data_IF_315797525477
#
_entry.id   IF_315797525477
#
_cell.length_a   1.000
_cell.length_b   1.000
_cell.length_c   1.000
_cell.angle_alpha   90.00
_cell.angle_beta   90.00
_cell.angle_gamma   90.00
#
_symmetry.space_group_name_H-M   'P 1'
#
loop_
_entity.id
_entity.type
_entity.pdbx_description
1 polymer ?
#
# COMPACT_ATOMS: atom_id res chain seq x y z
N UNK A 1 -26.12 7.91 -27.45
CA UNK A 1 -25.29 6.20 -27.64
C UNK A 1 -24.76 6.19 -26.48
N UNK A 2 -25.39 4.82 -25.33
CA UNK A 2 -24.50 4.45 -24.46
C UNK A 2 -23.03 3.74 -24.99
N UNK A 3 -22.23 4.25 -25.13
CA UNK A 3 -21.28 2.92 -25.36
C UNK A 3 -20.95 1.98 -24.31
N UNK A 4 -21.30 1.10 -24.23
CA UNK A 4 -20.90 0.18 -23.88
C UNK A 4 -19.23 -0.01 -23.38
N UNK A 5 -18.23 -0.16 -22.58
CA UNK A 5 -17.09 -0.27 -22.53
C UNK A 5 -16.44 -1.99 -22.85
N UNK A 6 -15.85 -2.31 -23.62
CA UNK A 6 -15.53 -3.70 -23.44
C UNK A 6 -14.89 -3.96 -22.13
N UNK A 7 -14.89 -4.94 -21.58
CA UNK A 7 -14.46 -5.66 -20.58
C UNK A 7 -13.21 -6.39 -21.04
N UNK A 8 -11.39 -6.46 -20.41
CA UNK A 8 -10.64 -7.63 -20.57
C UNK A 8 -10.37 -8.47 -19.38
N UNK A 9 -10.21 -9.39 -19.28
CA UNK A 9 -9.91 -10.20 -18.30
C UNK A 9 -8.61 -9.94 -17.56
N UNK A 10 -8.15 -9.85 -16.44
CA UNK A 10 -6.94 -9.35 -16.10
C UNK A 10 -6.17 -10.74 -15.33
N UNK A 11 -7.18 -11.13 -14.04
CA UNK A 11 -6.96 -12.37 -13.18
C UNK A 11 -7.90 -12.71 -12.24
N UNK A 12 -7.96 -13.50 -11.24
CA UNK A 12 -8.40 -13.69 -10.42
C UNK A 12 -8.10 -14.52 -9.20
N UNK A 13 -7.22 -13.30 -8.05
CA UNK A 13 -6.71 -13.79 -6.76
C UNK A 13 -7.71 -13.52 -5.61
N UNK A 14 -7.76 -14.31 -4.94
CA UNK A 14 -8.70 -14.52 -3.66
C UNK A 14 -8.39 -13.24 -2.92
N UNK A 15 -9.83 -12.50 -2.38
CA UNK A 15 -9.74 -11.50 -1.48
C UNK A 15 -8.45 -10.61 -2.15
N UNK A 16 -8.74 -9.93 -3.91
CA UNK A 16 -8.53 -8.68 -3.93
C UNK A 16 -9.17 -7.72 -3.67
N UNK A 17 -8.48 -6.62 -3.11
CA UNK A 17 -9.13 -5.78 -2.63
C UNK A 17 -8.64 -4.14 -2.44
N UNK A 18 -7.66 -3.99 -2.99
CA UNK A 18 -6.89 -2.31 -3.25
C UNK A 18 -6.38 -2.90 -4.68
N UNK A 19 -6.21 -1.59 -5.67
CA UNK A 19 -6.06 -1.70 -6.98
C UNK A 19 -5.58 -0.38 -7.14
N UNK A 20 -4.37 -0.15 -7.31
CA UNK A 20 -3.52 1.10 -8.33
C UNK A 20 -2.72 0.88 -9.19
N UNK A 21 -2.72 1.86 -10.23
CA UNK A 21 -1.66 1.95 -11.56
C UNK A 21 -0.51 2.61 -11.07
N UNK A 22 0.58 2.02 -11.23
CA UNK A 22 1.95 2.71 -11.36
C UNK A 22 3.35 2.10 -12.07
N UNK A 23 4.02 3.27 -12.35
CA UNK A 23 5.51 2.73 -13.37
C UNK A 23 6.62 2.32 -12.17
N UNK A 24 6.19 0.91 -11.80
CA UNK A 24 6.73 0.41 -10.56
C UNK A 24 8.30 -0.01 -11.10
N UNK A 25 8.27 -0.48 -12.90
CA UNK A 25 9.76 -0.65 -12.92
C UNK A 25 10.46 0.10 -13.59
N UNK A 26 9.93 1.37 -14.14
CA UNK A 26 10.99 2.55 -14.91
C UNK A 26 10.49 2.68 -16.28
N UNK A 27 9.92 1.84 -16.68
CA UNK A 27 9.84 2.04 -18.32
C UNK A 27 8.90 2.77 -18.70
N UNK A 28 8.07 3.60 -18.19
CA UNK A 28 7.09 4.79 -18.48
C UNK A 28 6.11 4.23 -18.93
N UNK A 29 5.98 2.82 -18.86
CA UNK A 29 4.18 2.14 -18.61
C UNK A 29 4.08 1.60 -17.36
N UNK A 30 2.98 2.24 -17.12
CA UNK A 30 2.01 1.63 -15.80
C UNK A 30 1.39 0.59 -15.62
N UNK A 31 2.03 -0.51 -14.57
CA UNK A 31 1.57 -1.89 -14.15
C UNK A 31 -0.09 -1.69 -13.32
N UNK A 32 -0.77 -2.60 -13.33
CA UNK A 32 -1.78 -2.45 -12.89
C UNK A 32 -1.29 -3.13 -11.37
N UNK A 33 -1.22 -2.96 -10.05
CA UNK A 33 -0.75 -3.23 -8.60
C UNK A 33 -2.07 -3.77 -7.96
N UNK A 34 -2.29 -5.29 -7.67
CA UNK A 34 -3.27 -5.59 -6.83
C UNK A 34 -2.67 -5.76 -5.54
N UNK A 35 -3.43 -5.45 -4.44
CA UNK A 35 -3.33 -5.37 -3.09
C UNK A 35 -4.22 -6.38 -2.03
N UNK A 36 -3.90 -7.85 -2.65
CA UNK A 36 -5.31 -8.66 -1.50
C UNK A 36 -5.37 -8.25 -0.46
N UNK A 37 -6.46 -8.15 0.27
CA UNK A 37 -6.68 -8.26 1.94
C UNK A 37 -6.26 -8.73 3.40
N UNK A 38 -6.05 -10.48 2.58
CA UNK A 38 -5.78 -10.99 3.30
C UNK A 38 -5.55 -11.90 2.07
N UNK A 39 -4.38 -13.45 3.12
CA UNK A 39 -3.43 -14.60 2.03
C UNK A 39 -4.87 -15.43 2.12
N UNK A 40 -5.03 -16.37 1.00
CA UNK A 40 -5.53 -17.90 1.01
C UNK A 40 -5.68 -18.23 1.83
N UNK A 41 -6.85 -18.58 2.52
CA UNK A 41 -7.03 -19.44 2.99
C UNK A 41 -7.37 -19.05 5.03
N UNK A 42 -6.85 -17.56 4.89
CA UNK A 42 -7.04 -17.10 6.16
C UNK A 42 -8.06 -16.64 6.24
N UNK A 43 -8.09 -16.86 8.10
CA UNK A 43 -9.61 -16.83 8.99
C UNK A 43 -9.81 -15.97 10.10
N UNK A 44 -10.67 -15.61 10.42
CA UNK A 44 -10.77 -14.72 11.65
C UNK A 44 -10.79 -15.33 12.92
N UNK A 45 -10.31 -14.45 13.98
CA UNK A 45 -9.51 -13.44 14.07
C UNK A 45 -8.37 -12.88 13.40
N UNK A 46 -7.66 -14.43 13.10
CA UNK A 46 -6.15 -14.31 13.72
C UNK A 46 -5.60 -13.48 11.70
N UNK A 47 -6.32 -14.28 11.05
CA UNK A 47 -5.69 -13.73 9.36
C UNK A 47 -4.53 -13.60 9.11
N UNK A 48 -3.73 -14.72 9.47
CA UNK A 48 -2.18 -15.08 9.81
C UNK A 48 -1.79 -15.91 8.57
N UNK A 49 -2.17 -15.35 7.15
CA UNK A 49 -2.10 -16.35 5.89
C UNK A 49 -1.12 -15.19 5.25
N UNK A 50 -0.13 -15.10 4.98
CA UNK A 50 0.57 -14.13 4.09
C UNK A 50 -0.16 -14.35 2.43
N UNK A 51 -0.41 -12.81 2.34
CA UNK A 51 -1.10 -12.31 0.73
C UNK A 51 0.16 -12.59 -0.38
N UNK A 52 -0.57 -12.30 -1.52
CA UNK A 52 0.16 -11.84 -2.56
C UNK A 52 0.40 -10.83 -3.00
N UNK A 53 1.32 -9.43 -3.06
CA UNK A 53 1.00 -8.08 -3.48
C UNK A 53 1.38 -8.77 -4.81
N UNK A 54 0.60 -8.40 -6.00
CA UNK A 54 0.71 -8.53 -7.62
C UNK A 54 1.00 -7.22 -8.21
N UNK A 55 1.91 -7.52 -9.72
CA UNK A 55 1.78 -6.43 -10.64
C UNK A 55 1.24 -6.89 -11.73
N UNK A 56 1.06 -6.08 -12.46
CA UNK A 56 0.52 -6.75 -13.83
C UNK A 56 0.90 -5.86 -15.05
N UNK A 57 1.50 -6.42 -15.97
CA UNK A 57 2.16 -5.81 -17.26
C UNK A 57 0.77 -5.44 -18.30
N UNK A 58 0.47 -4.59 -18.79
CA UNK A 58 -0.64 -4.82 -19.83
C UNK A 58 -0.09 -5.07 -20.35
N UNK A 59 -1.20 -6.31 -21.38
CA UNK A 59 -0.73 -6.76 -23.14
C UNK A 59 -0.52 -6.56 -23.69
N UNK A 60 0.65 -6.53 -24.92
CA UNK A 60 0.22 -6.04 -26.32
C UNK A 60 -1.21 -6.08 -26.91
N UNK A 61 -1.38 -7.54 -26.82
CA UNK A 61 -3.35 -7.55 -27.40
C UNK A 61 -3.87 -7.84 -26.29
N UNK A 62 -5.36 -7.58 -25.77
CA UNK A 62 -6.01 -7.48 -24.67
C UNK A 62 -7.28 -8.34 -25.11
N UNK A 63 -6.69 -9.38 -26.12
CA UNK A 63 -7.47 -10.89 -26.08
C UNK A 63 -7.23 -11.62 -25.56
N UNK A 64 -6.25 -12.15 -24.76
CA UNK A 64 -5.20 -12.88 -23.80
C UNK A 64 -6.13 -13.04 -22.72
N UNK A 65 -6.28 -14.72 -22.48
CA UNK A 65 -7.14 -14.99 -21.24
C UNK A 65 -6.74 -14.87 -19.78
N UNK A 66 -5.22 -14.48 -19.81
CA UNK A 66 -4.90 -13.35 -18.54
C UNK A 66 -3.76 -12.64 -18.90
N UNK A 67 -3.59 -11.97 -18.05
CA UNK A 67 -2.55 -10.48 -17.94
C UNK A 67 -1.47 -11.10 -17.50
N UNK A 68 0.09 -10.97 -17.58
CA UNK A 68 0.95 -11.26 -17.10
C UNK A 68 1.45 -10.80 -15.96
N UNK A 69 1.16 -11.54 -15.04
CA UNK A 69 1.87 -10.84 -13.30
C UNK A 69 2.43 -11.33 -12.97
N UNK A 70 3.50 -10.78 -11.97
CA UNK A 70 4.56 -11.03 -11.07
C UNK A 70 4.15 -10.64 -9.78
N UNK A 71 4.58 -11.71 -8.58
CA UNK A 71 4.50 -11.63 -6.89
C UNK A 71 5.71 -10.50 -6.77
N UNK A 72 5.37 -9.17 -6.31
CA UNK A 72 6.38 -8.34 -5.58
C UNK A 72 6.81 -8.84 -4.14
N UNK A 73 5.93 -9.06 -3.81
CA UNK A 73 5.62 -9.43 -1.86
C UNK A 73 5.10 -10.76 -1.91
N UNK A 74 5.11 -11.37 -0.63
CA UNK A 74 4.45 -12.37 -0.22
C UNK A 74 4.86 -12.41 1.59
N UNK A 75 4.54 -11.36 2.31
CA UNK A 75 5.19 -11.49 3.58
C UNK A 75 4.43 -10.56 4.83
N UNK A 76 3.47 -9.82 3.64
CA UNK A 76 2.25 -8.95 4.23
C UNK A 76 1.44 -10.21 4.77
N UNK A 77 0.41 -9.52 6.10
CA UNK A 77 -0.74 -10.18 6.57
C UNK A 77 -2.03 -9.12 6.86
N UNK A 78 -3.01 -8.86 6.89
CA UNK A 78 -3.95 -8.39 6.56
C UNK A 78 -3.69 -6.93 5.79
N UNK A 79 -3.43 -6.75 4.64
CA UNK A 79 -2.64 -5.39 4.24
C UNK A 79 -4.22 -4.43 3.85
N UNK A 80 -4.32 -3.71 3.47
CA UNK A 80 -5.13 -2.22 3.78
C UNK A 80 -5.01 -1.11 2.49
N UNK A 81 -4.51 -0.11 3.07
CA UNK A 81 -4.12 1.16 2.49
C UNK A 81 -2.88 1.00 1.50
N UNK A 82 -2.55 1.49 0.62
CA UNK A 82 -1.66 1.38 -0.11
C UNK A 82 -1.60 2.94 -1.45
N UNK A 83 -0.33 3.04 -1.36
CA UNK A 83 -0.03 4.57 -1.89
C UNK A 83 1.18 4.22 -2.97
N UNK A 84 1.33 4.91 -4.09
CA UNK A 84 2.13 5.14 -5.39
C UNK A 84 2.53 6.14 -5.37
N UNK A 85 3.86 6.48 -5.65
CA UNK A 85 4.70 7.62 -5.70
C UNK A 85 5.63 7.47 -5.96
N UNK A 86 6.75 8.47 -6.58
CA UNK A 86 8.60 7.95 -6.66
C UNK A 86 9.21 8.74 -5.34
N UNK A 87 9.25 7.70 -4.14
CA UNK A 87 9.75 8.00 -3.09
C UNK A 87 11.47 8.77 -2.60
N UNK A 88 12.21 8.17 -3.66
CA UNK A 88 13.47 8.35 -3.75
C UNK A 88 13.97 9.24 -4.84
N UNK A 89 13.17 9.89 -5.72
CA UNK A 89 12.93 10.60 -7.35
C UNK A 89 13.79 9.63 -8.12
N UNK A 90 14.06 8.96 -8.14
CA UNK A 90 14.49 7.95 -9.28
C UNK A 90 14.34 7.97 -10.20
N UNK A 91 13.03 7.82 -10.71
CA UNK A 91 12.22 7.95 -11.67
C UNK A 91 11.52 6.61 -11.68
N UNK A 92 11.44 6.06 -10.59
CA UNK A 92 10.27 4.61 -10.73
C UNK A 92 9.35 5.30 -9.12
N UNK A 93 8.53 4.34 -9.44
CA UNK A 93 7.73 4.45 -8.35
C UNK A 93 7.46 3.58 -7.87
N UNK A 94 7.39 3.90 -6.53
CA UNK A 94 7.75 2.97 -5.07
C UNK A 94 6.15 2.86 -4.57
N UNK A 95 5.83 1.79 -3.52
CA UNK A 95 5.06 1.26 -3.10
C UNK A 95 4.67 1.31 -1.64
N UNK A 96 4.23 2.14 -1.38
CA UNK A 96 4.18 2.21 0.61
C UNK A 96 2.35 1.51 1.09
N UNK A 97 2.67 1.03 1.96
CA UNK A 97 1.26 -0.29 2.22
C UNK A 97 0.94 -0.59 4.22
N UNK A 98 -0.21 -0.22 4.66
CA UNK A 98 -0.07 -0.56 5.40
C UNK A 98 -1.18 -1.90 5.42
N UNK A 99 -0.49 -2.56 6.91
CA UNK A 99 -0.71 -3.98 7.20
C UNK A 99 -0.87 -4.27 8.75
N UNK A 100 -1.19 -5.47 9.07
CA UNK A 100 -0.83 -6.17 10.32
C UNK A 100 0.43 -5.78 11.10
N UNK A 101 1.80 -5.91 10.37
CA UNK A 101 2.72 -5.34 10.56
C UNK A 101 3.58 -3.98 10.84
N UNK A 102 2.11 -3.00 10.20
CA UNK A 102 2.41 -1.65 10.23
C UNK A 102 2.87 -1.07 8.67
N UNK A 103 3.40 -0.15 8.35
CA UNK A 103 4.11 0.48 7.53
C UNK A 103 5.07 0.02 6.11
N UNK A 104 5.10 -0.56 5.69
CA UNK A 104 6.15 -1.02 4.54
C UNK A 104 6.30 0.11 3.50
N UNK A 105 7.36 0.01 2.54
CA UNK A 105 7.41 1.03 1.92
C UNK A 105 8.36 -0.29 1.00
N UNK A 106 8.33 -0.72 -0.52
CA UNK A 106 9.02 -1.37 -1.17
C UNK A 106 9.74 -0.59 -2.59
N UNK A 107 10.60 -0.75 -2.45
CA UNK A 107 11.15 -0.06 -3.80
C UNK A 107 11.88 -0.68 -4.86
N UNK A 108 11.54 -1.49 -6.01
CA UNK A 108 11.51 -2.43 -6.92
C UNK A 108 12.69 -2.01 -7.89
N UNK A 109 12.98 -3.09 -8.45
CA UNK A 109 14.38 -3.07 -9.89
C UNK A 109 13.01 -3.18 -10.85
N UNK A 110 14.31 -2.83 -11.88
CA UNK A 110 13.71 -3.18 -13.42
C UNK A 110 12.61 -4.23 -13.50
N UNK A 111 13.25 -4.74 -12.99
CA UNK A 111 12.38 -6.64 -13.37
C UNK A 111 11.44 -7.15 -12.22
N UNK A 112 10.59 -6.05 -11.45
CA UNK A 112 9.84 -6.25 -10.41
C UNK A 112 10.16 -7.08 -9.66
N UNK A 113 11.84 -7.24 -9.28
CA UNK A 113 12.05 -8.00 -8.24
C UNK A 113 12.25 -6.95 -6.70
N UNK A 114 11.97 -6.70 -5.45
CA UNK A 114 12.41 -5.59 -4.57
C UNK A 114 14.20 -5.72 -4.65
N UNK A 115 14.30 -4.17 -4.61
CA UNK A 115 16.06 -3.93 -4.42
C UNK A 115 16.13 -3.51 -3.19
N UNK A 116 14.76 -3.02 -2.39
CA UNK A 116 14.58 -3.05 -0.97
C UNK A 116 13.58 -2.84 -0.64
N UNK A 117 13.31 -3.42 1.04
CA UNK A 117 12.00 -3.03 1.58
C UNK A 117 12.36 -2.38 3.09
N UNK A 118 11.99 -1.38 3.33
CA UNK A 118 12.10 -0.37 4.13
C UNK A 118 10.49 -0.86 5.46
N UNK A 119 10.94 -0.46 6.59
CA UNK A 119 10.14 -1.27 7.63
C UNK A 119 9.64 0.58 8.40
N UNK A 120 9.07 1.25 7.72
CA UNK A 120 9.02 2.39 8.62
C UNK A 120 7.88 2.46 9.62
N UNK A 121 7.51 1.74 9.79
CA UNK A 121 6.64 1.74 10.99
C UNK A 121 5.99 0.36 11.95
N UNK A 122 5.93 0.07 13.09
CA UNK A 122 5.33 -1.60 13.71
C UNK A 122 3.95 -1.19 13.37
N UNK A 123 3.06 -0.07 13.40
CA UNK A 123 1.69 0.38 13.84
C UNK A 123 1.42 0.02 15.06
N UNK A 124 0.16 0.04 15.26
CA UNK A 124 -0.57 -0.32 16.60
C UNK A 124 -0.26 -1.94 16.96
N UNK A 125 0.67 -1.94 18.34
CA UNK A 125 0.92 -3.44 18.29
C UNK A 125 0.76 -3.62 19.97
N UNK A 126 -0.13 -2.90 20.72
CA UNK A 126 -0.27 -3.04 22.09
C UNK A 126 -1.84 -3.65 21.96
N UNK A 127 -2.23 -4.88 21.44
CA UNK A 127 -3.56 -5.31 21.14
C UNK A 127 -3.40 -6.55 20.49
N UNK A 128 -4.59 -7.10 20.50
CA UNK A 128 -4.63 -8.67 19.77
C UNK A 128 -5.21 -8.52 18.62
N UNK A 129 -4.93 -9.62 17.60
CA UNK A 129 -5.20 -9.70 16.48
C UNK A 129 -7.03 -9.24 16.35
N UNK A 130 -7.38 -9.05 15.18
CA UNK A 130 -7.11 -8.00 14.23
C UNK A 130 -6.98 -6.62 14.49
N UNK A 131 -6.88 -6.89 15.38
CA UNK A 131 -6.51 -4.58 16.04
C UNK A 131 -5.10 -4.34 16.04
N UNK A 132 -4.12 -4.62 15.44
CA UNK A 132 -3.22 -4.72 15.26
C UNK A 132 -3.03 -3.86 13.89
N UNK A 133 -1.44 -3.41 13.77
CA UNK A 133 -0.62 -2.76 12.61
C UNK A 133 -1.48 -1.70 12.71
N UNK A 134 -1.51 -1.22 11.26
CA UNK A 134 -2.01 0.02 9.97
C UNK A 134 -3.25 -0.36 9.26
N UNK A 135 -4.46 0.20 8.66
CA UNK A 135 -5.25 0.23 8.25
C UNK A 135 -4.72 0.92 6.78
N UNK A 136 -4.44 2.03 7.11
CA UNK A 136 -4.83 3.24 5.47
C UNK A 136 -3.34 3.92 5.53
N UNK A 137 -2.76 4.60 4.62
CA UNK A 137 -1.44 5.42 4.24
C UNK A 137 -0.99 6.02 3.27
N UNK A 138 -0.65 7.28 3.92
CA UNK A 138 -0.33 7.97 2.85
C UNK A 138 0.67 9.05 2.87
N UNK A 139 1.75 9.39 2.02
CA UNK A 139 2.68 10.16 2.39
C UNK A 139 2.68 11.46 1.84
N UNK A 140 3.06 12.31 2.73
CA UNK A 140 3.70 14.15 2.47
C UNK A 140 4.35 14.66 2.81
N UNK A 141 4.57 15.78 2.45
CA UNK A 141 5.44 16.63 2.65
C UNK A 141 5.09 17.63 3.55
N UNK A 142 5.42 18.14 5.07
CA UNK A 142 5.61 19.37 5.46
C UNK A 142 6.69 20.48 5.68
N UNK A 143 6.52 21.67 6.07
CA UNK A 143 7.59 22.82 6.01
C UNK A 143 8.74 22.55 5.62
N UNK A 144 9.94 23.08 4.49
CA UNK A 144 11.26 22.47 4.39
C UNK A 144 10.91 21.71 3.77
N UNK A 145 10.22 20.61 3.36
CA UNK A 145 10.60 19.60 2.85
C UNK A 145 10.85 18.49 3.47
N UNK A 146 10.51 18.18 4.83
CA UNK A 146 10.40 17.16 5.92
C UNK A 146 8.99 16.54 5.43
N UNK A 147 9.28 14.73 4.83
CA UNK A 147 8.40 13.65 4.90
C UNK A 147 7.89 13.09 5.85
N UNK A 148 6.74 13.14 6.23
CA UNK A 148 6.12 12.12 6.83
C UNK A 148 5.42 11.23 6.01
N UNK A 149 4.60 9.98 6.78
CA UNK A 149 3.67 9.20 6.85
C UNK A 149 2.75 9.31 7.23
N UNK A 150 1.76 9.52 6.96
CA UNK A 150 0.01 9.59 7.88
C UNK A 150 -0.70 7.88 8.03
N UNK A 151 -1.09 7.61 9.06
CA UNK A 151 -1.87 5.85 8.87
C UNK A 151 -3.35 6.37 9.27
N UNK A 152 -3.88 5.62 9.35
CA UNK A 152 -5.05 4.94 10.85
C UNK A 152 -4.93 3.68 10.84
N UNK A 153 -5.13 3.73 12.46
CA UNK A 153 -4.79 2.22 12.73
C UNK A 153 -5.64 2.11 14.20
N UNK A 154 -6.00 0.86 14.35
CA UNK A 154 -5.48 -0.08 13.22
C UNK A 154 -6.45 -0.89 12.04
N UNK A 155 -6.45 -1.83 11.53
CA UNK A 155 -7.47 -2.02 10.86
C UNK A 155 -9.04 -1.61 10.93
N UNK A 156 -9.91 -0.96 10.25
CA UNK A 156 -10.88 0.23 10.52
C UNK A 156 -11.00 0.61 11.82
N UNK A 157 -9.56 0.74 12.35
CA UNK A 157 -9.41 1.74 13.91
C UNK A 157 -9.77 3.57 13.97
N UNK A 158 -9.19 3.74 14.91
CA UNK A 158 -9.80 4.85 15.49
C UNK A 158 -8.45 6.57 15.55
N UNK A 159 -7.06 5.41 15.28
CA UNK A 159 -5.73 6.33 15.60
C UNK A 159 -6.00 6.71 14.73
N UNK A 160 -5.62 8.32 13.89
CA UNK A 160 -4.81 8.92 13.23
C UNK A 160 -3.17 9.19 13.99
N UNK A 161 -2.42 8.77 12.95
CA UNK A 161 -1.00 8.68 13.32
C UNK A 161 -0.28 9.21 12.17
N UNK A 162 0.93 9.96 12.63
CA UNK A 162 1.98 10.31 12.07
C UNK A 162 3.35 10.12 12.12
N UNK A 163 3.65 9.71 11.24
CA UNK A 163 5.77 8.82 11.42
C UNK A 163 6.43 9.94 10.79
N UNK A 164 7.43 10.43 11.42
CA UNK A 164 8.55 11.02 11.12
C UNK A 164 9.61 10.19 10.89
N UNK A 165 10.66 10.85 10.29
CA UNK A 165 11.70 10.09 10.14
C UNK A 165 12.55 10.86 11.39
N UNK A 166 13.20 9.85 12.39
CA UNK A 166 14.17 10.14 13.64
C UNK A 166 15.27 9.39 13.66
N UNK A 167 16.28 9.27 14.82
CA UNK A 167 17.30 8.46 14.73
C UNK A 167 17.44 7.05 14.78
N UNK A 168 16.22 6.64 14.86
CA UNK A 168 16.02 4.84 14.75
C UNK A 168 15.44 4.17 13.74
N UNK A 169 15.87 3.11 13.80
CA UNK A 169 15.36 2.08 12.67
C UNK A 169 14.29 2.48 12.29
N UNK A 170 12.84 2.37 13.04
CA UNK A 170 11.93 2.73 12.99
C UNK A 170 11.78 3.94 12.50
N UNK A 171 10.48 4.70 11.82
CA UNK A 171 10.06 6.23 12.08
C UNK A 171 9.81 6.61 13.70
N UNK A 172 9.45 7.88 13.97
CA UNK A 172 8.87 8.13 14.97
C UNK A 172 7.64 8.22 14.97
N UNK A 173 6.36 7.50 15.79
CA UNK A 173 5.01 7.28 15.80
C UNK A 173 4.53 8.24 16.62
N UNK A 174 3.54 9.35 15.91
CA UNK A 174 2.73 10.04 17.09
C UNK A 174 1.36 9.98 16.80
N UNK A 175 0.52 9.85 17.52
CA UNK A 175 -0.93 9.59 17.42
C UNK A 175 -1.18 10.89 17.76
N UNK A 176 -2.46 11.63 16.34
CA UNK A 176 -2.52 12.66 16.68
C UNK A 176 -3.97 13.41 17.09
N UNK A 177 -4.59 11.92 16.64
CA UNK A 177 -6.08 11.66 16.55
C UNK A 177 -6.67 10.31 17.11
N UNK A 178 -7.28 10.39 18.00
CA UNK A 178 -8.34 9.00 18.51
C UNK A 178 -9.69 8.64 18.50
N UNK A 179 -10.11 9.44 17.96
CA UNK A 179 -11.81 10.29 18.30
C UNK A 179 -12.66 9.79 16.89
N UNK A 180 -11.69 9.53 16.03
CA UNK A 180 -12.77 9.13 14.86
C UNK A 180 -13.24 7.09 15.08
N UNK A 181 -14.41 7.19 14.44
CA UNK A 181 -15.17 6.15 14.36
C UNK A 181 -14.60 4.71 14.04
N UNK A 182 -14.60 5.07 12.81
CA UNK A 182 -14.16 4.07 11.70
C UNK A 182 -13.05 4.58 10.45
N UNK A 183 -11.75 4.98 10.97
CA UNK A 183 -11.02 5.39 9.44
C UNK A 183 -10.85 3.57 8.75
N UNK A 184 -11.64 4.66 7.50
CA UNK A 184 -11.68 3.17 6.19
C UNK A 184 -11.01 4.32 5.07
N UNK A 185 -10.34 5.40 4.82
CA UNK A 185 -10.28 5.95 4.07
C UNK A 185 -9.05 7.25 4.04
N UNK A 186 -7.94 7.04 4.06
CA UNK A 186 -6.74 8.26 3.87
C UNK A 186 -6.11 8.98 2.46
N UNK A 187 -6.44 10.22 2.54
CA UNK A 187 -5.44 11.02 0.99
C UNK A 187 -4.85 11.99 2.14
N UNK A 188 -3.30 11.96 1.50
CA UNK A 188 -2.38 13.38 1.20
C UNK A 188 -2.83 14.12 0.65
N UNK A 189 -3.20 15.25 0.66
CA UNK A 189 -2.87 16.10 -0.52
C UNK A 189 -2.64 17.68 0.57
N UNK A 190 -1.77 18.46 -0.88
CA UNK A 190 -1.63 19.65 -0.70
C UNK A 190 -3.02 20.45 -0.98
N UNK A 191 -3.75 21.04 0.03
CA UNK A 191 -5.04 21.47 -0.52
C UNK A 191 -5.05 23.34 -0.59
N UNK A 192 -4.11 23.91 0.31
CA UNK A 192 -3.58 25.30 0.42
C UNK A 192 -2.82 25.80 -1.18
N UNK A 193 -2.05 25.02 -1.18
CA UNK A 193 -1.01 25.00 -2.36
C UNK A 193 -0.12 25.75 -1.68
N UNK A 194 0.73 25.62 -0.74
CA UNK A 194 1.48 26.05 -0.09
C UNK A 194 3.05 25.11 0.18
N UNK A 195 2.97 23.59 -0.86
CA UNK A 195 3.80 22.70 -0.96
C UNK A 195 4.06 21.78 -0.02
#
# INVERSE_FOLDING_TARGET
>A
MNQEWQMHYIDEIPTSHRIKWGDVNGDKKRELINLPIIGIGASGPEYNVDLQLKAYSIPNDLSVDRWEGIVLDQSLQLSHGISVSDWDKDGRQDILTASFYGVHLFQLATRGQSVARTWIGAGKQDAERPAIGSSEVGEGVIDKGIRYVAAIEPWHGNEVVVYTEGENTLWDRTVIDDQIANGHGLLVADLNNDG
#
